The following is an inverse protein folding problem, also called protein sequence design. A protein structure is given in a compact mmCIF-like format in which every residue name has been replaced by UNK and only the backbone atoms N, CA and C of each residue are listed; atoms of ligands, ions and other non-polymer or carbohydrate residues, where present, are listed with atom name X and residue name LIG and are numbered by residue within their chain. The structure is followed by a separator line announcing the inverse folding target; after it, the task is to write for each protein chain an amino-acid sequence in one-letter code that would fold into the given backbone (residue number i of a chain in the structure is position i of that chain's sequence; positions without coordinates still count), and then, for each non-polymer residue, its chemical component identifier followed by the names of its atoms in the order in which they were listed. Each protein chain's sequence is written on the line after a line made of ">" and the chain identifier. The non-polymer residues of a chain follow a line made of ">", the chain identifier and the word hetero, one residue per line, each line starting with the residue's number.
data_IF_849953181613
#
_entry.id   IF_849953181613
#
_cell.length_a   1.000
_cell.length_b   1.000
_cell.length_c   1.000
_cell.angle_alpha   90.00
_cell.angle_beta   90.00
_cell.angle_gamma   90.00
#
_symmetry.space_group_name_H-M   'P 1'
#
loop_
_entity.id
_entity.type
_entity.pdbx_description
1 polymer ?
#
# COMPACT_ATOMS: atom_id res chain seq x y z
N UNK A 1 -5.49 -2.83 -26.65
CA UNK A 1 -6.38 -3.31 -26.20
C UNK A 1 -6.59 -4.50 -25.97
N UNK A 2 -6.54 -5.13 -24.77
CA UNK A 2 -7.42 -6.98 -24.61
C UNK A 2 -7.81 -6.96 -23.37
N UNK A 3 -8.54 -7.91 -22.82
CA UNK A 3 -9.62 -7.46 -21.98
C UNK A 3 -9.09 -9.03 -21.01
N UNK A 4 -8.85 -8.95 -19.86
CA UNK A 4 -8.96 -9.90 -18.84
C UNK A 4 -9.97 -10.25 -18.05
N UNK A 5 -10.67 -10.92 -17.93
CA UNK A 5 -11.83 -11.13 -17.22
C UNK A 5 -11.56 -11.69 -15.70
N UNK A 6 -12.18 -11.12 -14.92
CA UNK A 6 -12.19 -11.43 -13.24
C UNK A 6 -13.03 -12.65 -13.44
N UNK A 7 -12.29 -13.28 -12.68
CA UNK A 7 -13.28 -15.23 -12.62
C UNK A 7 -13.66 -14.78 -10.83
N UNK A 8 -12.71 -14.41 -9.92
CA UNK A 8 -12.94 -14.11 -8.73
C UNK A 8 -13.69 -13.19 -7.91
N UNK A 9 -14.37 -12.75 -6.70
CA UNK A 9 -14.61 -11.61 -6.00
C UNK A 9 -13.40 -10.93 -5.77
N UNK A 10 -13.45 -9.85 -5.83
CA UNK A 10 -12.09 -8.38 -5.99
C UNK A 10 -12.79 -7.12 -5.32
N UNK A 11 -11.50 -6.69 -4.53
CA UNK A 11 -12.22 -5.59 -4.23
C UNK A 11 -11.74 -4.88 -5.50
N UNK A 12 -12.11 -4.31 -6.34
CA UNK A 12 -11.95 -3.40 -7.20
C UNK A 12 -10.83 -2.24 -7.13
N UNK A 13 -10.91 -0.94 -6.21
CA UNK A 13 -10.46 -0.44 -6.02
C UNK A 13 -8.66 -0.81 -5.40
N UNK A 14 -8.73 -2.18 -4.07
CA UNK A 14 -7.40 -2.33 -4.15
C UNK A 14 -6.99 -2.73 -5.29
N UNK A 15 -7.54 -4.15 -6.01
CA UNK A 15 -7.12 -4.49 -7.32
C UNK A 15 -6.40 -3.10 -8.37
N UNK A 16 -6.91 -1.90 -8.36
CA UNK A 16 -6.66 -1.15 -9.15
C UNK A 16 -5.37 -0.50 -8.59
N UNK A 17 -5.27 -0.12 -7.20
CA UNK A 17 -4.18 0.19 -6.41
C UNK A 17 -2.90 -0.96 -6.46
N UNK A 18 -3.15 -1.93 -6.42
CA UNK A 18 -2.23 -3.50 -6.78
C UNK A 18 -1.75 -3.23 -8.31
N UNK A 19 -2.32 -2.88 -9.16
CA UNK A 19 -2.13 -2.76 -10.25
C UNK A 19 -1.40 -2.07 -11.17
N UNK A 20 -1.71 -0.37 -10.01
CA UNK A 20 -1.03 0.93 -10.50
C UNK A 20 0.15 0.74 -10.22
N UNK A 21 0.58 -0.15 -8.68
CA UNK A 21 1.60 0.14 -7.99
C UNK A 21 3.05 -0.80 -8.71
N UNK A 22 2.32 -1.86 -9.86
CA UNK A 22 3.22 -2.72 -10.42
C UNK A 22 3.56 -1.83 -11.96
N UNK A 23 2.88 -0.43 -11.89
CA UNK A 23 2.89 -0.13 -13.12
C UNK A 23 2.22 -0.76 -14.74
N UNK A 24 1.52 -1.43 -14.14
CA UNK A 24 0.57 -2.60 -15.28
C UNK A 24 -0.33 -1.60 -15.63
N UNK A 25 -0.86 -0.72 -15.05
CA UNK A 25 -2.45 0.02 -15.86
C UNK A 25 -2.36 1.71 -15.43
N UNK A 26 -2.37 2.35 -16.12
CA UNK A 26 -2.37 3.89 -15.89
C UNK A 26 -3.52 4.54 -16.28
N UNK A 27 -4.67 5.01 -15.52
CA UNK A 27 -5.50 5.40 -15.80
C UNK A 27 -6.01 7.12 -16.27
N UNK A 28 -4.10 7.60 -15.98
CA UNK A 28 -3.91 9.31 -16.04
C UNK A 28 -3.46 8.91 -17.53
N UNK A 29 -3.39 7.96 -18.47
CA UNK A 29 -2.34 8.22 -19.33
C UNK A 29 -3.85 9.07 -20.58
N UNK A 30 -3.41 9.69 -21.29
CA UNK A 30 -3.85 10.09 -22.67
C UNK A 30 -5.23 9.44 -23.49
N UNK A 31 -4.58 8.14 -23.76
CA UNK A 31 -5.19 7.00 -24.58
C UNK A 31 -6.09 6.20 -23.65
N UNK A 32 -6.33 6.45 -22.22
CA UNK A 32 -7.36 5.98 -21.15
C UNK A 32 -7.82 4.19 -21.31
N UNK A 33 -6.60 3.71 -22.14
CA UNK A 33 -6.87 2.19 -22.86
C UNK A 33 -6.96 1.11 -21.46
N UNK A 34 -5.58 1.21 -20.64
CA UNK A 34 -5.14 0.28 -19.24
C UNK A 34 -6.41 0.68 -17.71
N UNK A 35 -7.36 0.32 -17.70
CA UNK A 35 -8.20 0.06 -16.40
C UNK A 35 -9.06 -0.51 -15.78
N UNK A 36 -9.69 -0.73 -15.18
CA UNK A 36 -10.42 -1.55 -14.65
C UNK A 36 -11.88 -1.74 -14.57
N UNK A 37 -12.86 -2.12 -15.78
CA UNK A 37 -14.23 -1.85 -15.95
C UNK A 37 -14.57 -2.80 -16.11
N UNK A 38 -16.29 -2.82 -15.20
CA UNK A 38 -17.29 -4.25 -15.36
C UNK A 38 -16.37 -5.29 -15.28
N UNK A 39 -15.83 -5.50 -14.13
CA UNK A 39 -15.13 -7.07 -13.69
C UNK A 39 -14.06 -7.65 -14.83
N UNK A 40 -13.54 -6.17 -15.47
CA UNK A 40 -12.45 -6.69 -16.44
C UNK A 40 -11.16 -5.98 -16.36
N UNK A 41 -9.93 -6.47 -16.60
CA UNK A 41 -9.20 -5.99 -16.53
C UNK A 41 -8.64 -5.24 -17.98
N UNK A 42 -8.89 -3.51 -18.06
CA UNK A 42 -8.28 -3.88 -19.99
C UNK A 42 -6.79 -2.99 -19.68
N UNK A 43 -6.00 -4.01 -20.84
CA UNK A 43 -4.62 -3.30 -20.94
C UNK A 43 -4.03 -3.35 -22.57
N UNK A 44 -2.97 -2.37 -22.35
CA UNK A 44 -3.05 -2.37 -24.11
C UNK A 44 -1.98 -3.46 -24.49
N UNK A 45 -0.97 -3.69 -23.64
CA UNK A 45 0.57 -4.21 -23.87
C UNK A 45 -0.26 -6.15 -23.27
N UNK A 46 0.26 -6.92 -24.83
CA UNK A 46 0.15 -8.15 -24.39
C UNK A 46 1.35 -8.94 -23.29
N UNK A 47 2.20 -8.13 -23.09
CA UNK A 47 3.60 -8.61 -22.34
C UNK A 47 3.09 -8.69 -21.15
N UNK A 48 1.86 -7.72 -20.20
CA UNK A 48 1.45 -7.57 -19.45
C UNK A 48 0.50 -8.48 -18.86
N UNK A 49 -0.13 -9.46 -19.85
CA UNK A 49 -1.17 -10.24 -19.26
C UNK A 49 -1.08 -11.23 -18.17
N UNK A 50 0.61 -12.31 -18.55
CA UNK A 50 0.98 -12.68 -17.27
C UNK A 50 1.15 -12.10 -15.95
N UNK A 51 1.59 -10.82 -16.04
CA UNK A 51 1.88 -10.10 -14.85
C UNK A 51 0.16 -9.43 -14.18
N UNK A 52 -0.34 -9.16 -15.00
CA UNK A 52 -1.83 -9.13 -14.79
C UNK A 52 -2.79 -9.93 -13.79
N UNK A 53 -2.45 -11.20 -14.76
CA UNK A 53 -3.21 -12.57 -14.22
C UNK A 53 -2.69 -12.77 -12.63
N UNK A 54 -1.00 -13.18 -12.93
CA UNK A 54 -0.50 -13.60 -11.37
C UNK A 54 -1.11 -12.20 -10.06
N UNK A 55 -1.39 -11.10 -10.48
CA UNK A 55 -2.20 -10.24 -9.26
C UNK A 55 -3.00 -10.42 -9.35
N UNK A 56 -3.94 -10.68 -10.10
CA UNK A 56 -5.46 -10.74 -10.05
C UNK A 56 -5.51 -12.41 -9.19
N UNK A 57 -4.65 -13.34 -9.43
CA UNK A 57 -4.70 -14.72 -8.46
C UNK A 57 -4.29 -14.45 -7.37
N UNK A 58 -3.34 -13.49 -7.07
CA UNK A 58 -2.59 -13.46 -5.78
C UNK A 58 -3.57 -12.23 -5.00
N UNK A 59 -4.99 -11.29 -5.78
CA UNK A 59 -5.28 -10.57 -4.64
C UNK A 59 -6.09 -11.27 -3.68
N UNK A 60 -6.23 -10.24 -2.63
CA UNK A 60 -6.79 -10.43 -1.37
C UNK A 60 -7.81 -9.60 -1.36
N UNK A 61 -9.28 -9.61 -1.50
CA UNK A 61 -10.50 -8.94 -1.57
C UNK A 61 -10.47 -8.06 0.28
N UNK A 62 -9.76 -8.65 0.81
CA UNK A 62 -10.12 -7.63 2.17
C UNK A 62 -9.38 -6.34 2.08
N UNK A 63 -10.35 -5.35 2.31
CA UNK A 63 -10.05 -3.68 2.10
C UNK A 63 -9.33 -3.63 2.69
N UNK A 64 -8.29 -2.43 2.69
CA UNK A 64 -6.81 -1.80 2.78
C UNK A 64 -7.34 -1.09 4.25
N UNK A 65 -7.19 -1.32 5.68
CA UNK A 65 -7.27 -0.69 6.82
C UNK A 65 -6.97 1.16 6.30
N UNK A 66 -8.40 1.67 6.95
CA UNK A 66 -8.53 3.07 6.68
C UNK A 66 -6.85 3.34 7.30
N UNK A 67 -6.32 4.64 6.11
CA UNK A 67 -5.59 5.43 6.62
C UNK A 67 -5.66 5.98 7.96
N UNK A 68 -4.83 5.87 9.06
CA UNK A 68 -5.27 6.41 10.03
C UNK A 68 -4.98 8.17 9.61
N UNK A 69 -6.27 8.39 10.99
CA UNK A 69 -6.82 9.69 10.37
C UNK A 69 -5.71 10.82 10.87
N UNK A 70 -5.13 12.15 10.44
CA UNK A 70 -4.66 13.31 10.72
C UNK A 70 -4.26 13.41 12.46
N UNK A 71 -5.04 13.14 12.67
CA UNK A 71 -5.49 13.52 14.67
C UNK A 71 -4.47 11.72 15.34
N UNK A 72 -4.98 11.11 14.57
CA UNK A 72 -4.04 9.48 14.83
C UNK A 72 -3.43 9.82 14.90
N UNK A 73 -2.48 9.90 13.33
CA UNK A 73 -0.91 10.11 12.97
C UNK A 73 -0.27 11.00 13.88
N UNK A 74 -1.10 12.14 13.89
CA UNK A 74 -0.39 12.87 15.01
C UNK A 74 -0.17 12.67 16.63
N UNK A 75 -0.77 11.41 16.90
CA UNK A 75 -0.91 10.91 18.34
C UNK A 75 0.00 9.72 18.25
N UNK A 76 0.22 9.37 17.07
CA UNK A 76 1.24 8.53 17.05
C UNK A 76 2.45 8.78 17.20
N UNK A 77 2.68 9.74 16.32
CA UNK A 77 4.33 10.28 15.87
C UNK A 77 4.24 11.30 17.55
N UNK A 78 3.24 11.58 18.06
CA UNK A 78 3.79 12.10 19.81
C UNK A 78 4.05 11.49 20.70
N UNK A 79 3.40 10.26 20.46
CA UNK A 79 3.65 9.22 21.09
C UNK A 79 5.06 8.37 21.37
N UNK A 80 5.56 8.32 19.49
CA UNK A 80 6.95 7.87 19.45
C UNK A 80 8.06 8.76 19.77
N UNK A 81 7.49 9.85 20.02
CA UNK A 81 8.17 11.05 20.43
C UNK A 81 8.69 11.09 22.15
N UNK A 82 7.33 11.00 22.77
CA UNK A 82 7.62 10.75 23.83
C UNK A 82 8.49 9.85 24.88
N UNK A 83 8.21 8.12 23.83
CA UNK A 83 8.55 7.39 24.08
C UNK A 83 10.98 7.10 23.85
N UNK A 84 10.99 7.92 22.86
CA UNK A 84 12.19 8.42 22.60
C UNK A 84 12.67 9.34 23.35
N UNK A 85 11.70 10.13 24.01
CA UNK A 85 12.50 11.13 25.40
C UNK A 85 12.79 10.19 26.62
N UNK A 86 12.04 9.54 26.90
CA UNK A 86 11.93 8.73 27.80
C UNK A 86 13.51 7.64 27.83
N UNK A 87 12.88 7.07 26.62
CA UNK A 87 14.59 5.97 26.72
C UNK A 87 15.84 6.94 27.03
N UNK A 88 15.86 7.83 26.08
CA UNK A 88 16.77 8.89 26.19
C UNK A 88 17.12 9.45 27.70
N UNK A 89 16.16 10.09 28.60
CA UNK A 89 16.10 10.33 29.83
C UNK A 89 16.81 9.19 31.07
N UNK A 90 16.50 7.70 30.49
CA UNK A 90 16.96 6.64 31.34
C UNK A 90 18.35 6.20 30.93
N UNK A 91 18.66 6.69 30.02
CA UNK A 91 20.25 6.15 29.54
C UNK A 91 20.58 7.57 30.36
N UNK A 92 20.33 8.52 30.45
CA UNK A 92 21.35 9.63 30.95
C UNK A 92 21.56 9.25 32.14
N UNK A 93 20.53 8.83 32.83
CA UNK A 93 20.18 8.48 34.55
C UNK A 93 21.01 7.25 34.67
N UNK A 94 21.11 6.15 33.60
CA UNK A 94 21.78 5.23 34.34
C UNK A 94 23.67 5.61 33.68
N UNK A 95 24.21 6.54 32.90
CA UNK A 95 25.06 7.11 32.61
C UNK A 95 25.84 7.47 34.43
N UNK A 96 24.72 9.04 34.78
CA UNK A 96 25.03 9.77 35.73
C UNK A 96 24.96 9.08 37.06
N UNK A 97 23.74 7.69 37.28
CA UNK A 97 23.86 6.92 38.44
C UNK A 97 24.95 5.74 38.70
N UNK A 98 25.21 5.04 37.35
CA UNK A 98 26.10 3.63 37.46
C UNK A 98 27.79 4.12 37.22
N UNK A 99 28.48 4.98 36.69
CA UNK A 99 29.50 5.50 36.25
C UNK A 99 30.14 4.42 35.50
N UNK A 100 30.59 5.15 34.52
CA UNK A 100 31.73 4.73 33.50
C UNK A 100 32.80 4.29 34.29
N UNK A 101 32.70 2.81 34.95
CA UNK A 101 34.26 1.96 35.38
C UNK A 101 35.28 1.84 34.22
#
# INVERSE_FOLDING_TARGET
>A
MIKLEITKEVNSSKLMDELLAQGLINPLCEDGTSTIRDNSVFIDDEENIEAVQQIIDAHDPTPLPQPLSEIEQLKLEKNILAQSIYDLTTIIEAILLGGIE
#
